data_IF_017734772616
#
_entry.id   IF_017734772616
#
_cell.length_a   1.000
_cell.length_b   1.000
_cell.length_c   1.000
_cell.angle_alpha   90.00
_cell.angle_beta   90.00
_cell.angle_gamma   90.00
#
_symmetry.space_group_name_H-M   'P 1'
#
loop_
_entity.id
_entity.type
_entity.pdbx_description
1 polymer ?
#
# COMPACT_ATOMS: atom_id res chain seq x y z
N UNK A 1 25.61 -10.71 -0.76
CA UNK A 1 26.82 -10.55 -1.22
C UNK A 1 26.50 -11.48 -2.65
N UNK A 2 26.72 -10.62 -3.77
CA UNK A 2 26.33 -10.39 -5.13
C UNK A 2 27.71 -10.74 -5.74
N UNK A 3 27.99 -12.17 -6.37
CA UNK A 3 29.32 -12.52 -7.19
C UNK A 3 28.72 -12.22 -8.74
N UNK A 4 29.50 -11.27 -9.53
CA UNK A 4 29.37 -11.28 -10.69
C UNK A 4 30.70 -11.83 -11.20
N UNK A 5 30.40 -12.94 -12.05
CA UNK A 5 31.40 -13.89 -12.28
C UNK A 5 32.18 -13.08 -14.21
N UNK A 6 33.15 -12.86 -14.19
CA UNK A 6 33.99 -12.11 -15.13
C UNK A 6 34.25 -13.44 -15.98
N UNK A 7 33.48 -13.83 -16.72
CA UNK A 7 34.04 -14.65 -17.70
C UNK A 7 35.14 -13.55 -19.16
N UNK A 8 36.55 -13.38 -18.90
CA UNK A 8 36.95 -13.28 -19.58
C UNK A 8 37.10 -13.99 -21.51
N UNK A 9 36.83 -13.38 -22.00
CA UNK A 9 37.41 -13.46 -23.52
C UNK A 9 38.04 -12.65 -23.96
N UNK A 10 39.47 -13.18 -24.12
CA UNK A 10 40.64 -12.47 -25.13
C UNK A 10 40.48 -12.21 -26.57
N UNK A 11 40.06 -10.96 -26.68
CA UNK A 11 40.55 -10.77 -28.24
C UNK A 11 39.19 -10.07 -29.29
N UNK A 12 39.66 -8.31 -29.57
CA UNK A 12 38.34 -7.59 -30.23
C UNK A 12 37.85 -6.50 -29.90
N UNK A 13 38.17 -5.54 -30.06
CA UNK A 13 37.57 -4.15 -29.23
C UNK A 13 36.14 -4.08 -29.99
N UNK A 14 35.16 -4.83 -29.18
CA UNK A 14 34.11 -4.57 -29.31
C UNK A 14 33.24 -4.21 -28.10
N UNK A 15 33.10 -3.24 -27.72
CA UNK A 15 32.02 -2.55 -26.43
C UNK A 15 30.84 -3.22 -26.07
N UNK A 16 31.08 -4.18 -25.20
CA UNK A 16 29.48 -5.03 -24.45
C UNK A 16 29.06 -4.69 -23.35
N UNK A 17 27.74 -3.56 -24.40
CA UNK A 17 26.81 -3.46 -22.81
C UNK A 17 26.85 -4.21 -22.09
N UNK A 18 27.05 -4.85 -20.64
CA UNK A 18 26.75 -5.42 -19.57
C UNK A 18 25.23 -5.05 -19.55
N UNK A 19 24.39 -5.47 -20.12
CA UNK A 19 22.82 -5.74 -19.58
C UNK A 19 22.45 -6.37 -18.46
N UNK A 20 23.30 -5.87 -17.06
CA UNK A 20 22.59 -6.30 -15.71
C UNK A 20 20.84 -6.28 -15.47
N UNK A 21 20.61 -8.04 -16.51
CA UNK A 21 18.89 -7.84 -15.96
C UNK A 21 18.85 -8.57 -14.59
N UNK A 22 18.41 -8.11 -13.64
CA UNK A 22 17.91 -8.32 -12.95
C UNK A 22 16.87 -9.39 -13.03
N UNK A 23 17.09 -10.34 -12.51
CA UNK A 23 16.50 -11.83 -12.96
C UNK A 23 15.80 -11.52 -11.35
N UNK A 24 14.41 -11.15 -10.96
CA UNK A 24 13.86 -11.28 -10.10
C UNK A 24 13.42 -12.62 -9.95
N UNK A 25 14.01 -13.30 -8.82
CA UNK A 25 13.48 -14.76 -8.61
C UNK A 25 12.34 -14.77 -8.33
N UNK A 26 11.01 -15.16 -9.04
CA UNK A 26 9.35 -15.74 -8.87
C UNK A 26 9.25 -15.63 -7.01
N UNK A 27 10.49 -16.52 -6.41
CA UNK A 27 10.14 -16.49 -4.59
C UNK A 27 10.07 -15.32 -4.42
N UNK A 28 11.28 -13.92 -4.97
CA UNK A 28 11.07 -12.72 -4.66
C UNK A 28 9.82 -11.64 -5.08
N UNK A 29 9.26 -12.24 -5.76
CA UNK A 29 7.94 -11.20 -5.74
C UNK A 29 6.69 -12.14 -5.45
N UNK A 30 6.60 -13.06 -5.03
CA UNK A 30 5.52 -13.59 -4.10
C UNK A 30 5.38 -12.57 -2.95
N UNK A 31 6.95 -12.81 -2.52
CA UNK A 31 7.18 -11.92 -1.01
C UNK A 31 6.65 -10.22 -0.73
N UNK A 32 7.42 -9.65 -2.33
CA UNK A 32 6.95 -8.42 -2.45
C UNK A 32 5.29 -8.41 -2.38
N UNK A 33 4.37 -9.32 -3.30
CA UNK A 33 3.23 -9.22 -3.33
C UNK A 33 2.18 -9.37 -1.81
N UNK A 34 3.12 -9.85 -0.80
CA UNK A 34 2.65 -9.97 -0.17
C UNK A 34 2.66 -9.05 1.44
N UNK A 35 3.59 -8.34 0.82
CA UNK A 35 4.02 -7.10 1.34
C UNK A 35 3.05 -5.85 1.09
N UNK A 36 2.69 -6.06 -0.25
CA UNK A 36 1.79 -4.66 -1.66
C UNK A 36 0.52 -4.49 -0.29
N UNK A 37 0.32 -6.08 0.16
CA UNK A 37 -1.50 -6.15 0.95
C UNK A 37 -1.41 -4.93 2.18
N UNK A 38 -0.28 -4.48 2.69
CA UNK A 38 -0.23 -3.96 3.90
C UNK A 38 -0.52 -2.50 3.35
N UNK A 39 0.21 -1.79 1.72
CA UNK A 39 -0.63 -0.59 1.25
C UNK A 39 -2.17 -0.88 0.88
N UNK A 40 -2.66 -2.33 0.31
CA UNK A 40 -3.81 -2.03 -0.33
C UNK A 40 -5.13 -2.23 1.29
N UNK A 41 -4.22 -2.36 2.37
CA UNK A 41 -5.44 -2.44 3.54
C UNK A 41 -5.26 -0.92 3.93
N UNK A 42 -3.95 -0.11 3.71
CA UNK A 42 -4.30 1.31 3.92
C UNK A 42 -4.89 2.23 3.52
N UNK A 43 -4.80 1.99 2.30
CA UNK A 43 -5.46 2.77 0.75
C UNK A 43 -6.78 2.49 0.51
N UNK A 44 -7.09 1.06 1.01
CA UNK A 44 -8.60 0.99 1.17
C UNK A 44 -9.76 1.70 2.06
N UNK A 45 -8.80 1.33 3.22
CA UNK A 45 -9.45 2.26 4.40
C UNK A 45 -9.51 4.14 4.02
N UNK A 46 -8.80 4.16 3.48
CA UNK A 46 -8.37 5.77 2.75
C UNK A 46 -9.96 5.77 1.69
N UNK A 47 -9.65 5.29 1.12
CA UNK A 47 -10.81 4.97 -0.05
C UNK A 47 -12.01 5.01 0.39
N UNK A 48 -12.48 3.81 1.14
CA UNK A 48 -13.58 3.85 2.17
C UNK A 48 -13.95 5.05 2.97
N UNK A 49 -13.52 5.69 3.70
CA UNK A 49 -13.13 7.25 3.71
C UNK A 49 -13.97 8.08 3.51
N UNK A 50 -13.01 8.49 1.98
CA UNK A 50 -13.09 8.99 1.00
C UNK A 50 -14.84 8.67 0.24
N UNK A 51 -15.29 7.56 -0.41
CA UNK A 51 -16.30 7.01 -0.42
C UNK A 51 -17.53 7.17 0.82
N UNK A 52 -17.35 7.24 1.99
CA UNK A 52 -18.24 7.51 2.77
C UNK A 52 -18.44 9.18 2.99
N UNK A 53 -17.70 9.82 2.71
CA UNK A 53 -17.74 11.80 2.63
C UNK A 53 -17.89 12.36 1.48
N UNK A 54 -18.11 10.86 0.22
CA UNK A 54 -18.64 11.61 -0.66
C UNK A 54 -20.29 11.10 -1.28
N UNK A 55 -20.50 10.30 -0.08
CA UNK A 55 -22.02 9.09 -0.20
C UNK A 55 -22.45 8.28 -1.35
N UNK A 56 -20.89 7.71 -0.99
CA UNK A 56 -21.21 6.55 -2.14
C UNK A 56 -21.07 5.43 -1.50
N UNK A 57 -22.18 4.79 -0.69
CA UNK A 57 -22.20 4.01 0.09
C UNK A 57 -21.98 2.36 -0.32
N UNK A 58 -22.11 2.04 -1.10
CA UNK A 58 -21.83 0.60 -1.80
C UNK A 58 -20.21 1.25 -1.98
N UNK A 59 -19.66 1.79 -2.02
CA UNK A 59 -18.34 1.99 -2.49
C UNK A 59 -17.74 1.77 -0.85
N UNK A 60 -18.12 2.51 -0.60
CA UNK A 60 -17.72 2.29 1.08
C UNK A 60 -17.63 0.83 1.78
N UNK A 61 -18.37 0.33 1.26
CA UNK A 61 -18.79 -0.97 2.42
C UNK A 61 -17.92 -2.13 1.32
N UNK A 62 -17.79 -2.23 0.04
CA UNK A 62 -16.78 -2.41 -0.95
C UNK A 62 -15.01 -2.44 -0.50
N UNK A 63 -14.93 -1.28 -0.20
CA UNK A 63 -13.37 -0.95 -0.01
C UNK A 63 -13.27 -0.93 1.44
N UNK A 64 -14.12 -0.95 2.48
CA UNK A 64 -13.80 -1.43 3.93
C UNK A 64 -13.44 -2.67 3.71
N UNK A 65 -14.35 -3.94 3.25
CA UNK A 65 -13.91 -5.03 2.98
C UNK A 65 -12.92 -5.79 2.33
N UNK A 66 -12.63 -4.73 1.28
CA UNK A 66 -11.00 -5.23 0.95
C UNK A 66 -9.88 -5.07 1.60
N UNK A 67 -10.00 -3.89 2.67
CA UNK A 67 -8.96 -3.57 3.18
C UNK A 67 -8.90 -4.20 4.61
N UNK A 68 -9.81 -4.53 5.18
CA UNK A 68 -10.29 -6.00 6.41
C UNK A 68 -9.35 -6.97 5.46
N UNK A 69 -9.92 -7.76 4.43
CA UNK A 69 -9.18 -8.65 3.98
C UNK A 69 -8.13 -8.44 2.92
N UNK A 70 -7.38 -7.93 2.81
CA UNK A 70 -5.65 -7.38 2.91
C UNK A 70 -5.12 -7.37 4.25
N UNK A 71 -5.75 -6.73 5.28
CA UNK A 71 -5.13 -6.62 6.60
C UNK A 71 -5.04 -7.91 7.37
N UNK A 72 -6.39 -9.06 6.92
CA UNK A 72 -5.73 -10.48 7.19
C UNK A 72 -4.97 -10.83 7.23
N UNK A 73 -4.70 -11.06 5.48
CA UNK A 73 -3.61 -11.88 4.64
C UNK A 73 -2.43 -11.60 4.74
N UNK A 74 -2.11 -10.07 5.37
CA UNK A 74 -1.06 -9.45 5.53
C UNK A 74 -0.36 -9.95 6.81
N UNK A 75 -1.26 -9.67 7.49
CA UNK A 75 -0.71 -10.14 9.02
C UNK A 75 -0.79 -11.94 9.18
N UNK A 76 -1.71 -12.60 8.01
CA UNK A 76 -0.81 -13.90 8.68
C UNK A 76 0.28 -14.25 8.19
N UNK A 77 0.65 -13.85 6.68
CA UNK A 77 1.80 -13.49 5.90
C UNK A 77 3.00 -13.02 6.81
N UNK A 78 3.10 -11.76 7.60
CA UNK A 78 3.58 -11.81 8.19
C UNK A 78 4.22 -12.51 9.41
N UNK A 79 3.31 -13.09 10.05
CA UNK A 79 3.57 -14.29 11.31
C UNK A 79 4.06 -15.73 10.55
N UNK A 80 3.40 -15.71 9.91
CA UNK A 80 3.91 -17.11 9.25
C UNK A 80 5.70 -16.70 8.35
N UNK A 81 6.19 -15.46 8.38
CA UNK A 81 7.64 -15.37 8.06
C UNK A 81 7.55 -15.07 6.57
N UNK A 82 6.66 -15.30 6.13
CA UNK A 82 6.63 -15.11 4.61
C UNK A 82 6.98 -13.63 3.98
N UNK A 83 6.99 -12.91 4.71
CA UNK A 83 7.91 -11.27 4.36
C UNK A 83 8.60 -11.29 4.52
N UNK A 84 9.77 -10.60 4.01
CA UNK A 84 10.99 -9.95 4.25
C UNK A 84 11.19 -8.87 4.53
N UNK A 85 12.15 -8.35 5.78
CA UNK A 85 12.33 -7.31 6.13
C UNK A 85 12.19 -6.14 5.21
N UNK A 86 13.08 -5.92 4.27
CA UNK A 86 13.11 -5.32 3.26
C UNK A 86 11.54 -5.10 2.28
N UNK A 87 11.60 -6.58 1.90
CA UNK A 87 10.22 -6.10 1.20
C UNK A 87 8.60 -5.39 2.27
N UNK A 88 8.76 -5.34 3.70
CA UNK A 88 8.15 -4.30 4.66
C UNK A 88 8.79 -2.73 4.26
N UNK A 89 9.71 -2.70 4.18
CA UNK A 89 9.94 -1.15 4.21
C UNK A 89 10.28 -0.72 2.96
N UNK A 90 9.96 -1.32 1.90
CA UNK A 90 9.80 -1.20 0.33
C UNK A 90 8.51 -0.60 -0.06
N UNK A 91 7.16 -1.73 0.62
CA UNK A 91 6.07 -1.91 0.33
C UNK A 91 4.84 -1.73 0.94
N UNK A 92 5.53 -1.05 2.35
CA UNK A 92 4.42 -1.11 3.54
C UNK A 92 4.36 0.26 3.84
N UNK A 93 3.33 0.87 3.83
CA UNK A 93 3.54 2.89 4.70
C UNK A 93 4.26 2.71 5.76
N UNK A 94 4.90 3.57 6.15
CA UNK A 94 5.78 3.41 7.65
C UNK A 94 3.63 3.69 8.88
N UNK A 95 2.61 4.18 8.51
CA UNK A 95 1.76 4.67 9.47
C UNK A 95 1.29 3.10 9.47
N UNK A 96 1.37 1.82 8.62
CA UNK A 96 0.93 0.60 9.33
C UNK A 96 2.50 0.16 9.88
N UNK A 97 3.37 -0.08 9.73
CA UNK A 97 4.33 -0.58 10.51
C UNK A 97 4.62 0.01 11.50
N UNK A 98 4.39 1.26 11.66
CA UNK A 98 4.17 1.55 13.63
C UNK A 98 2.90 1.10 14.46
N UNK A 99 2.09 0.48 13.66
CA UNK A 99 1.12 -0.36 14.09
C UNK A 99 0.71 -1.67 14.19
N UNK A 100 1.77 -2.75 14.29
CA UNK A 100 1.91 -3.95 13.70
C UNK A 100 1.58 -4.09 15.00
N UNK A 101 1.89 -3.83 16.27
CA UNK A 101 1.69 -4.41 17.70
C UNK A 101 0.66 -4.59 18.32
N UNK A 102 -0.09 -5.33 19.05
CA UNK A 102 -1.26 -5.79 19.30
C UNK A 102 -1.69 -7.01 20.03
N UNK A 103 -2.80 -7.75 20.81
CA UNK A 103 -2.80 -8.84 21.24
C UNK A 103 -3.59 -9.62 20.02
N UNK A 104 -4.07 -9.33 18.85
CA UNK A 104 -4.67 -10.08 17.88
C UNK A 104 -5.01 -9.02 16.99
N UNK A 105 -4.98 -10.00 15.30
CA UNK A 105 -4.94 -9.45 13.98
C UNK A 105 -6.14 -8.32 13.93
N UNK A 106 -7.29 -8.22 14.63
CA UNK A 106 -8.62 -7.58 14.57
C UNK A 106 -8.07 -6.48 15.25
N UNK A 107 -7.04 -6.25 16.49
CA UNK A 107 -6.90 -4.98 17.60
C UNK A 107 -5.89 -4.54 16.46
N UNK A 108 -5.31 -4.95 15.54
CA UNK A 108 -4.10 -4.38 14.69
C UNK A 108 -5.03 -3.97 13.89
N UNK A 109 -5.89 -3.95 12.87
CA UNK A 109 -6.60 -3.92 11.77
C UNK A 109 -7.51 -2.55 11.97
N UNK A 110 -8.01 -2.95 13.44
CA UNK A 110 -8.82 -1.49 14.10
C UNK A 110 -7.86 -0.19 14.23
N UNK A 111 -6.67 -0.59 14.51
CA UNK A 111 -5.80 0.75 14.75
C UNK A 111 -5.56 1.11 13.61
N UNK A 112 -5.17 0.57 12.65
CA UNK A 112 -4.38 0.71 10.92
C UNK A 112 -5.88 1.47 10.83
N UNK A 113 -6.97 0.92 10.43
CA UNK A 113 -8.16 1.77 10.05
C UNK A 113 -8.75 3.06 10.90
N UNK A 114 -8.54 3.10 11.94
CA UNK A 114 -9.24 4.18 12.73
C UNK A 114 -7.79 5.19 12.02
N UNK A 115 -6.48 4.94 12.11
CA UNK A 115 -5.14 5.57 11.60
C UNK A 115 -5.60 6.39 10.33
N UNK A 116 -5.98 5.36 9.20
CA UNK A 116 -6.10 5.83 7.98
C UNK A 116 -7.44 6.35 7.57
N UNK A 117 -8.61 6.24 8.90
CA UNK A 117 -9.96 7.11 8.28
C UNK A 117 -9.50 8.72 8.73
N UNK A 118 -8.89 8.42 10.17
CA UNK A 118 -7.80 10.01 10.44
C UNK A 118 -7.63 10.58 9.89
N UNK A 119 -6.20 9.78 9.43
CA UNK A 119 -5.68 10.69 8.08
C UNK A 119 -6.23 11.49 6.52
N UNK A 120 -7.25 10.50 6.49
CA UNK A 120 -8.12 10.57 5.10
C UNK A 120 -8.86 11.90 5.33
N UNK A 121 -9.52 12.09 6.75
CA UNK A 121 -10.38 13.18 7.21
C UNK A 121 -9.90 14.47 7.46
N UNK A 122 -8.94 14.75 8.07
CA UNK A 122 -7.65 15.21 8.17
C UNK A 122 -7.14 16.13 7.01
N UNK A 123 -7.01 15.06 6.21
CA UNK A 123 -6.62 15.72 4.80
C UNK A 123 -7.65 16.69 4.19
N UNK A 124 -8.84 16.28 3.97
CA UNK A 124 -10.32 16.70 3.94
C UNK A 124 -10.16 18.47 4.37
N UNK A 125 -10.19 18.26 5.87
CA UNK A 125 -10.68 19.14 6.70
C UNK A 125 -8.97 20.26 6.06
N UNK A 126 -7.74 19.78 5.91
CA UNK A 126 -7.44 20.89 5.89
C UNK A 126 -7.23 21.71 4.76
N UNK A 127 -7.82 20.95 3.69
CA UNK A 127 -7.68 21.78 2.49
C UNK A 127 -8.87 22.68 1.85
N UNK A 128 -9.60 22.35 2.79
CA UNK A 128 -10.79 23.43 3.24
C UNK A 128 -11.08 25.16 3.31
N UNK A 129 -10.53 25.73 2.44
CA UNK A 129 -9.71 26.84 2.49
C UNK A 129 -10.98 27.93 2.10
N UNK A 130 -11.10 28.89 2.78
CA UNK A 130 -12.31 29.96 2.93
C UNK A 130 -13.73 29.34 2.52
N UNK A 131 -14.42 30.57 2.69
CA UNK A 131 -15.83 30.43 2.30
C UNK A 131 -16.62 30.33 1.04
N UNK A 132 -15.30 30.29 0.27
CA UNK A 132 -15.54 29.86 -1.62
C UNK A 132 -15.38 29.26 -2.03
N UNK A 133 -14.68 28.35 -0.94
CA UNK A 133 -13.64 26.91 -1.40
C UNK A 133 -14.52 25.66 -1.58
N UNK A 134 -14.17 24.50 -2.13
CA UNK A 134 -15.03 23.27 -2.36
C UNK A 134 -15.65 23.12 -1.02
N UNK A 135 -16.62 22.25 -0.97
CA UNK A 135 -17.66 21.39 0.33
C UNK A 135 -16.32 20.14 0.23
N UNK A 136 -17.08 19.79 2.29
CA UNK A 136 -16.28 18.39 2.30
C UNK A 136 -16.11 17.70 1.03
N UNK A 137 -17.90 17.62 0.77
CA UNK A 137 -18.09 16.33 -0.03
C UNK A 137 -17.15 16.36 -1.44
N UNK A 138 -17.05 17.75 -2.08
CA UNK A 138 -16.13 18.20 -3.26
C UNK A 138 -15.13 17.16 -3.32
N UNK A 139 -14.14 17.76 -2.13
CA UNK A 139 -12.93 17.65 -1.90
C UNK A 139 -12.91 16.06 -1.76
N UNK A 140 -13.50 15.25 -1.05
CA UNK A 140 -13.76 14.12 -1.21
C UNK A 140 -13.63 13.16 -2.55
N UNK A 141 -14.51 13.42 -2.63
CA UNK A 141 -14.95 13.05 -4.57
C UNK A 141 -13.80 13.34 -5.27
N UNK A 142 -13.29 14.19 -5.63
CA UNK A 142 -11.61 14.81 -5.94
C UNK A 142 -10.87 13.49 -5.64
N UNK A 143 -10.86 13.55 -4.51
CA UNK A 143 -9.81 12.14 -3.48
C UNK A 143 -9.97 11.23 -4.08
N UNK A 144 -11.65 10.86 -4.06
CA UNK A 144 -11.65 9.33 -4.31
C UNK A 144 -11.40 9.16 -5.39
N UNK A 145 -11.41 10.00 -6.86
CA UNK A 145 -10.73 10.04 -8.14
C UNK A 145 -9.56 9.89 -8.70
N UNK A 146 -9.00 11.13 -7.73
CA UNK A 146 -7.52 10.86 -7.93
C UNK A 146 -6.63 9.94 -7.21
N UNK A 147 -7.16 9.04 -6.30
CA UNK A 147 -6.65 8.00 -5.69
C UNK A 147 -7.05 6.85 -6.62
N UNK A 148 -8.03 7.00 -7.33
CA UNK A 148 -7.75 5.72 -8.31
C UNK A 148 -8.56 4.46 -7.46
N UNK A 149 -9.70 4.96 -6.41
CA UNK A 149 -10.07 4.12 -5.19
C UNK A 149 -10.93 3.07 -5.63
N UNK A 150 -12.10 3.37 -7.21
CA UNK A 150 -12.60 2.67 -7.91
C UNK A 150 -11.50 0.98 -8.25
N UNK A 151 -10.46 1.31 -8.29
CA UNK A 151 -9.49 0.12 -8.76
C UNK A 151 -8.67 -0.77 -7.61
N UNK A 152 -9.12 -0.31 -5.98
CA UNK A 152 -8.68 -0.80 -5.21
C UNK A 152 -9.51 -1.82 -5.16
N UNK A 153 -9.23 -3.60 -5.49
CA UNK A 153 -9.78 -4.54 -5.51
C UNK A 153 -9.39 -5.72 -3.70
#
# INVERSE_FOLDING_TARGET
MRRCEFLGVLGGAAATLAVCTAVLNAGDEKVFEKALLGNIMWSAFQCSTYAELSDYKSEQERLHLVGLNAGRTFLEAMKAGQISEQALREAVPINVLQRLEGPSNEVIIDKIYAAATGYARDYIVKRKTGIWGPTEKQEARSYYTNHNCILIR
#
